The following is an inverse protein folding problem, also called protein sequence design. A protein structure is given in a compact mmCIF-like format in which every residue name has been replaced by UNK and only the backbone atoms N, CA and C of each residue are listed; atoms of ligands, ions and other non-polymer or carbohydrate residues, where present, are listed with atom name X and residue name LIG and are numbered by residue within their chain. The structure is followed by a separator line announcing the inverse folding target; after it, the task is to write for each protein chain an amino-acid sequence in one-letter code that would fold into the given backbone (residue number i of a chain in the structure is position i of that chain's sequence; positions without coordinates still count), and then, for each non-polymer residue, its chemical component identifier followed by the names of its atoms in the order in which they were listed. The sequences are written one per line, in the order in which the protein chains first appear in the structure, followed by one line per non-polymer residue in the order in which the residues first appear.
data_IF_884187484300
#
_entry.id   IF_884187484300
#
_cell.length_a   1.000
_cell.length_b   1.000
_cell.length_c   1.000
_cell.angle_alpha   90.00
_cell.angle_beta   90.00
_cell.angle_gamma   90.00
#
_symmetry.space_group_name_H-M   'P 1'
#
loop_
_entity.id
_entity.type
_entity.pdbx_description
1 polymer ?
#
# COMPACT_ATOMS: atom_id res chain seq x y z
N UNK A 1 -6.47 -15.95 10.24
CA UNK A 1 -4.87 -16.47 9.61
C UNK A 1 -4.41 -17.76 10.34
N UNK A 2 -5.21 -18.55 11.27
CA UNK A 2 -4.82 -19.45 11.65
C UNK A 2 -4.89 -20.54 11.12
N UNK A 3 -5.53 -20.54 9.90
CA UNK A 3 -6.35 -21.36 8.84
C UNK A 3 -5.20 -21.38 7.94
N UNK A 4 -4.63 -20.88 7.33
CA UNK A 4 -3.13 -20.59 6.34
C UNK A 4 -1.91 -20.79 7.26
N UNK A 5 -1.53 -20.35 8.51
CA UNK A 5 -0.57 -20.88 9.40
C UNK A 5 -0.55 -22.18 8.80
N UNK A 6 -1.65 -22.82 9.85
CA UNK A 6 -1.68 -24.56 9.51
C UNK A 6 -1.62 -25.06 8.39
N UNK A 7 -2.12 -24.56 7.37
CA UNK A 7 -2.06 -25.15 5.89
C UNK A 7 -0.59 -24.81 5.25
N UNK A 8 0.17 -23.50 5.38
CA UNK A 8 1.52 -23.56 5.81
C UNK A 8 2.41 -24.61 6.01
N UNK A 9 2.26 -24.94 7.86
CA UNK A 9 2.68 -26.08 8.11
C UNK A 9 1.87 -27.51 8.05
N UNK A 10 0.94 -27.85 7.44
CA UNK A 10 0.54 -29.13 6.97
C UNK A 10 1.32 -29.01 5.40
N UNK A 11 1.41 -28.13 4.49
CA UNK A 11 2.45 -28.27 3.59
C UNK A 11 3.57 -28.85 3.15
N UNK A 12 4.02 -27.70 4.40
CA UNK A 12 5.58 -28.23 4.75
C UNK A 12 6.27 -29.56 4.77
N UNK A 13 5.20 -30.11 6.03
CA UNK A 13 5.12 -31.43 6.54
C UNK A 13 5.01 -32.42 5.36
N UNK A 14 3.99 -32.85 4.78
CA UNK A 14 3.24 -33.39 3.68
C UNK A 14 4.59 -33.22 2.56
N UNK A 15 4.94 -31.77 2.51
CA UNK A 15 5.98 -32.05 1.61
C UNK A 15 7.19 -32.74 1.75
N UNK A 16 7.52 -32.50 3.25
CA UNK A 16 8.43 -33.72 3.97
C UNK A 16 8.39 -34.96 3.62
N UNK A 17 7.64 -35.64 3.77
CA UNK A 17 7.17 -36.96 4.05
C UNK A 17 7.32 -37.25 2.72
N UNK A 18 6.82 -36.83 1.39
CA UNK A 18 6.74 -36.69 -0.11
C UNK A 18 8.40 -37.20 -0.73
N UNK A 19 9.04 -36.32 -0.49
CA UNK A 19 10.67 -36.47 -0.54
C UNK A 19 11.32 -37.93 0.28
N UNK A 20 11.15 -38.23 1.97
CA UNK A 20 11.26 -39.14 2.72
C UNK A 20 11.08 -39.98 1.67
N UNK A 21 9.92 -40.58 1.26
CA UNK A 21 9.23 -41.41 0.37
C UNK A 21 10.04 -41.74 -1.13
N UNK A 22 10.37 -40.67 -1.69
CA UNK A 22 11.04 -40.46 -3.19
C UNK A 22 12.33 -41.20 -2.72
N UNK A 23 13.13 -40.62 -1.69
CA UNK A 23 14.70 -40.97 -1.32
C UNK A 23 14.51 -42.22 -1.05
N UNK A 24 13.56 -43.07 -0.05
CA UNK A 24 13.17 -44.67 0.10
C UNK A 24 13.36 -45.30 -1.26
N UNK A 25 12.85 -44.69 -2.15
CA UNK A 25 12.76 -45.53 -3.26
C UNK A 25 13.63 -45.22 -4.14
N UNK A 26 14.49 -44.55 -4.45
CA UNK A 26 15.80 -44.01 -4.96
C UNK A 26 16.95 -44.45 -4.53
N UNK A 27 17.47 -45.34 -3.76
CA UNK A 27 17.91 -46.09 -2.77
C UNK A 27 19.62 -45.34 -4.03
N UNK A 28 20.26 -45.25 -3.01
CA UNK A 28 21.88 -45.26 -3.18
C UNK A 28 22.57 -43.99 -3.46
N UNK A 29 23.91 -43.16 -3.33
CA UNK A 29 24.71 -42.26 -3.57
C UNK A 29 24.39 -40.77 -3.40
N UNK A 30 23.54 -39.85 -2.92
CA UNK A 30 23.89 -38.94 -2.58
C UNK A 30 24.12 -38.69 -1.09
N UNK A 31 24.36 -37.25 -0.76
CA UNK A 31 24.28 -37.78 0.60
C UNK A 31 23.02 -37.27 0.91
N UNK A 32 22.23 -37.41 1.96
CA UNK A 32 20.81 -37.61 2.18
C UNK A 32 20.30 -36.52 2.40
N UNK A 33 21.11 -35.09 2.58
CA UNK A 33 20.87 -34.03 2.37
C UNK A 33 20.83 -33.01 0.87
N UNK A 34 21.61 -33.82 -0.01
CA UNK A 34 21.69 -33.39 -1.38
C UNK A 34 20.29 -33.77 -2.00
N UNK A 35 19.84 -35.02 -1.62
CA UNK A 35 18.19 -35.76 -1.92
C UNK A 35 17.58 -34.71 -1.61
N UNK A 36 17.11 -34.41 -0.29
CA UNK A 36 16.48 -33.34 -0.07
C UNK A 36 16.50 -32.03 -0.91
N UNK A 37 17.58 -31.85 -0.89
CA UNK A 37 17.62 -30.00 -1.52
C UNK A 37 17.48 -30.33 -2.98
N UNK A 38 17.30 -31.80 -4.01
CA UNK A 38 17.36 -31.79 -5.31
C UNK A 38 15.31 -31.97 -5.69
N UNK A 39 14.71 -31.68 -4.53
CA UNK A 39 13.09 -31.60 -4.46
C UNK A 39 13.16 -30.25 -4.67
N UNK A 40 12.31 -29.67 -5.65
CA UNK A 40 12.14 -28.57 -5.97
C UNK A 40 11.17 -27.69 -5.10
N UNK A 41 10.18 -28.59 -4.68
CA UNK A 41 9.07 -28.44 -3.73
C UNK A 41 9.88 -27.62 -2.26
N UNK A 42 10.62 -28.97 -1.93
CA UNK A 42 11.29 -28.83 -0.37
C UNK A 42 12.18 -27.61 -0.68
N UNK A 43 13.23 -27.95 -1.81
CA UNK A 43 14.18 -26.44 -1.09
C UNK A 43 13.64 -25.22 -1.74
N UNK A 44 12.85 -25.06 -2.49
CA UNK A 44 12.10 -23.27 -2.33
C UNK A 44 11.69 -23.21 -0.93
N UNK A 45 10.42 -24.14 -0.66
CA UNK A 45 10.13 -23.76 0.76
C UNK A 45 10.48 -24.03 2.18
N UNK A 46 12.06 -24.75 2.19
CA UNK A 46 13.24 -24.40 3.07
C UNK A 46 13.25 -23.63 2.97
N UNK A 47 14.20 -22.77 1.74
CA UNK A 47 15.16 -21.50 1.93
C UNK A 47 13.91 -20.29 1.93
N UNK A 48 12.49 -20.39 1.70
CA UNK A 48 12.11 -19.58 1.80
C UNK A 48 11.70 -19.26 3.40
N UNK A 49 11.26 -19.89 4.28
CA UNK A 49 11.48 -20.44 5.47
C UNK A 49 12.62 -19.69 6.60
N UNK A 50 13.44 -20.47 6.18
CA UNK A 50 14.94 -19.88 6.66
C UNK A 50 15.16 -18.14 6.36
N UNK A 51 14.81 -17.95 4.98
CA UNK A 51 15.46 -16.38 4.66
C UNK A 51 13.95 -16.01 5.02
N UNK A 52 12.64 -16.15 5.81
CA UNK A 52 11.83 -15.42 6.25
C UNK A 52 12.20 -14.91 7.53
N UNK A 53 12.09 -16.34 8.51
CA UNK A 53 12.58 -16.30 9.98
C UNK A 53 13.56 -16.38 10.49
N UNK A 54 14.73 -17.57 9.68
CA UNK A 54 15.65 -17.66 10.06
C UNK A 54 16.72 -16.13 10.11
N UNK A 55 16.49 -15.32 8.55
CA UNK A 55 17.16 -14.04 8.85
C UNK A 55 16.49 -12.80 10.18
N UNK A 56 15.47 -13.24 10.42
CA UNK A 56 14.82 -12.47 11.24
C UNK A 56 15.60 -12.78 12.73
N UNK A 57 15.29 -14.10 13.42
CA UNK A 57 16.59 -15.03 14.17
C UNK A 57 17.70 -14.39 14.36
N UNK A 58 18.44 -14.50 13.34
CA UNK A 58 19.24 -14.38 12.99
C UNK A 58 19.85 -12.43 13.45
N UNK A 59 18.86 -11.78 12.78
CA UNK A 59 18.68 -10.82 12.79
C UNK A 59 18.83 -10.03 14.59
N UNK A 60 17.81 -10.75 15.19
CA UNK A 60 17.36 -10.26 16.49
C UNK A 60 18.86 -10.34 17.80
N UNK A 61 19.50 -11.30 17.08
CA UNK A 61 21.05 -11.60 17.73
C UNK A 61 22.20 -10.76 17.38
N UNK A 62 22.11 -10.10 16.30
CA UNK A 62 22.83 -9.46 15.64
C UNK A 62 22.56 -7.77 16.38
N UNK A 63 20.97 -7.46 16.91
CA UNK A 63 20.99 -6.85 17.37
C UNK A 63 20.90 -6.40 19.04
N UNK A 64 21.36 -7.47 19.64
CA UNK A 64 21.52 -8.10 21.08
C UNK A 64 19.73 -7.73 21.75
N UNK A 65 18.86 -8.31 20.95
CA UNK A 65 17.37 -8.29 21.63
C UNK A 65 16.22 -9.33 20.64
N UNK A 66 16.92 -10.19 21.33
CA UNK A 66 15.80 -11.29 20.71
C UNK A 66 14.75 -11.64 21.41
N UNK A 67 14.59 -10.90 22.90
CA UNK A 67 13.15 -11.01 23.28
C UNK A 67 12.05 -10.82 22.81
N UNK A 68 12.08 -10.06 21.55
CA UNK A 68 10.50 -9.81 20.79
C UNK A 68 10.19 -10.93 19.85
N UNK A 69 10.98 -11.93 19.77
CA UNK A 69 11.05 -13.48 19.09
C UNK A 69 9.99 -14.07 19.79
N UNK A 70 10.63 -14.00 21.03
CA UNK A 70 9.74 -14.97 22.11
C UNK A 70 8.42 -14.85 22.77
N UNK A 71 8.57 -13.17 22.91
CA UNK A 71 7.29 -12.90 23.40
C UNK A 71 6.34 -12.38 22.46
N UNK A 72 6.47 -11.92 21.44
CA UNK A 72 5.31 -11.50 20.51
C UNK A 72 5.08 -12.09 19.06
N UNK A 73 6.25 -12.58 18.80
CA UNK A 73 6.14 -13.62 17.93
C UNK A 73 5.09 -14.22 17.56
N UNK A 74 4.21 -14.90 17.71
CA UNK A 74 2.77 -15.56 17.64
C UNK A 74 1.66 -14.89 17.43
N UNK A 75 1.82 -13.63 18.34
CA UNK A 75 0.71 -12.49 18.12
C UNK A 75 1.21 -11.71 16.79
N UNK A 76 2.07 -11.29 16.48
CA UNK A 76 2.73 -10.78 15.04
C UNK A 76 2.20 -11.67 13.69
N UNK A 77 2.28 -13.25 14.17
CA UNK A 77 2.06 -13.79 12.93
C UNK A 77 0.50 -13.57 12.75
N UNK A 78 -0.59 -13.69 13.79
CA UNK A 78 -2.05 -13.57 14.00
C UNK A 78 -2.46 -12.63 12.77
N UNK A 79 -1.46 -11.31 12.97
CA UNK A 79 -1.32 -9.96 12.88
C UNK A 79 -1.03 -9.27 11.13
N UNK A 80 0.27 -10.01 11.00
CA UNK A 80 0.82 -9.39 9.76
C UNK A 80 -0.38 -9.59 8.57
N UNK A 81 -1.19 -10.48 8.23
CA UNK A 81 -1.94 -10.80 7.19
C UNK A 81 -2.84 -9.62 7.45
N UNK A 82 -3.64 -9.11 8.07
CA UNK A 82 -4.83 -8.03 8.71
C UNK A 82 -4.06 -6.74 8.20
N UNK A 83 -2.90 -6.46 8.88
CA UNK A 83 -1.60 -5.74 8.30
C UNK A 83 -1.35 -5.30 7.22
N UNK A 84 -1.30 -6.04 6.09
CA UNK A 84 -1.02 -6.88 4.65
C UNK A 84 -2.00 -6.30 4.02
N UNK A 85 -3.16 -6.69 4.09
CA UNK A 85 -4.31 -6.52 3.14
C UNK A 85 -4.69 -5.16 4.21
N UNK A 86 -5.43 -4.91 5.01
CA UNK A 86 -6.31 -3.87 5.60
C UNK A 86 -5.09 -2.63 5.04
N UNK A 87 -3.80 -2.37 5.44
CA UNK A 87 -3.08 -1.09 5.02
C UNK A 87 -2.70 -1.01 3.78
N UNK A 88 -2.49 -1.93 2.60
CA UNK A 88 -2.38 -2.11 1.22
C UNK A 88 -3.83 -1.73 0.54
N UNK A 89 -5.29 -2.42 1.26
CA UNK A 89 -6.21 -1.30 0.58
C UNK A 89 -6.42 -0.04 0.95
N UNK A 90 -6.18 -0.05 1.80
CA UNK A 90 -6.55 1.81 2.59
C UNK A 90 -5.72 2.48 1.75
N UNK A 91 -4.23 2.25 1.26
CA UNK A 91 -3.20 3.01 0.61
C UNK A 91 -3.54 3.06 -0.64
N UNK A 92 -4.21 1.99 -1.91
CA UNK A 92 -4.82 1.90 -2.93
C UNK A 92 -6.01 2.85 -2.65
N UNK A 93 -6.96 2.72 -1.61
CA UNK A 93 -8.13 3.39 -1.70
C UNK A 93 -7.63 4.90 -1.36
N UNK A 94 -6.96 5.39 -1.21
CA UNK A 94 -6.55 6.78 -0.23
C UNK A 94 -4.60 7.22 -1.09
N UNK A 95 -5.08 6.93 -2.22
CA UNK A 95 -3.59 6.88 -2.59
C UNK A 95 -3.60 8.47 -3.88
N UNK A 96 -4.75 8.97 -3.67
CA UNK A 96 -5.16 10.44 -3.97
C UNK A 96 -4.87 11.87 -2.53
N UNK A 97 -5.15 11.03 -1.24
CA UNK A 97 -5.06 12.11 -0.43
C UNK A 97 -3.62 12.20 0.32
N UNK A 98 -3.08 13.07 -0.50
CA UNK A 98 -1.44 13.01 -0.28
C UNK A 98 -1.50 14.25 0.70
N UNK A 99 -2.56 14.62 1.07
CA UNK A 99 -2.41 15.31 3.11
C UNK A 99 -2.09 14.94 3.88
N UNK A 100 -2.18 13.42 3.99
CA UNK A 100 -1.11 12.65 4.95
C UNK A 100 0.03 12.97 5.10
N UNK A 101 0.81 14.17 5.32
CA UNK A 101 1.85 14.82 5.85
C UNK A 101 1.68 16.32 6.04
N UNK A 102 0.82 16.78 5.28
CA UNK A 102 1.00 18.35 4.78
C UNK A 102 0.03 18.80 6.06
N UNK A 103 -0.67 18.05 6.92
CA UNK A 103 -1.92 18.89 7.36
C UNK A 103 -1.27 20.51 8.39
N UNK A 104 -0.47 20.63 8.41
CA UNK A 104 0.28 22.04 8.94
C UNK A 104 0.03 23.05 7.83
N UNK A 105 -0.05 22.90 6.29
CA UNK A 105 -0.28 23.95 5.49
C UNK A 105 -1.65 24.50 5.14
N UNK A 106 -1.74 25.51 6.36
CA UNK A 106 -3.16 26.21 6.00
C UNK A 106 -3.02 27.24 5.40
N UNK A 107 -3.56 27.03 4.11
CA UNK A 107 -3.64 28.36 2.55
C UNK A 107 -5.61 28.29 3.38
N UNK A 108 -6.04 28.75 4.51
CA UNK A 108 -7.64 29.48 4.52
C UNK A 108 -7.46 30.11 3.25
N UNK A 109 -8.66 29.42 2.62
CA UNK A 109 -8.84 30.52 1.17
C UNK A 109 -10.43 31.32 2.25
N UNK A 110 -9.72 32.21 2.19
CA UNK A 110 -10.36 33.54 2.24
C UNK A 110 -10.71 34.10 1.37
N UNK A 111 -11.47 33.46 0.87
CA UNK A 111 -12.90 34.54 -0.34
C UNK A 111 -13.86 34.54 0.14
N UNK A 112 -13.96 35.60 0.80
CA UNK A 112 -15.23 36.29 1.39
C UNK A 112 -15.65 37.37 0.00
N UNK A 113 -16.07 36.54 -0.90
CA UNK A 113 -16.47 37.46 -1.89
C UNK A 113 -16.70 38.84 -1.43
N UNK A 114 -16.34 39.90 -2.04
CA UNK A 114 -16.70 41.51 -2.12
C UNK A 114 -17.59 41.64 -0.74
N UNK A 115 -17.07 41.91 0.26
CA UNK A 115 -17.34 42.65 1.34
C UNK A 115 -16.28 43.48 1.96
N UNK A 116 -16.41 44.22 1.75
CA UNK A 116 -15.16 45.82 1.55
C UNK A 116 -15.92 46.03 3.59
N UNK A 117 -14.89 45.18 4.50
CA UNK A 117 -15.16 45.80 5.98
C UNK A 117 -14.51 47.30 6.00
N UNK A 118 -15.70 47.74 6.56
CA UNK A 118 -15.09 48.98 7.44
C UNK A 118 -14.52 48.76 9.00
N UNK A 119 -13.85 50.05 9.01
CA UNK A 119 -13.09 49.48 10.43
C UNK A 119 -13.45 49.25 11.71
N UNK A 120 -14.72 49.20 11.61
CA UNK A 120 -15.69 49.04 13.40
C UNK A 120 -16.41 47.88 12.95
N UNK A 121 -15.78 46.68 11.96
CA UNK A 121 -16.78 45.82 12.04
C UNK A 121 -17.58 45.60 11.22
N UNK A 122 -18.80 46.50 10.95
CA UNK A 122 -19.76 46.29 10.26
C UNK A 122 -19.69 46.18 8.80
N UNK A 123 -20.72 45.80 8.02
CA UNK A 123 -20.77 45.66 6.80
C UNK A 123 -22.10 46.60 6.28
N UNK A 124 -21.33 47.98 5.66
CA UNK A 124 -22.12 48.53 4.79
C UNK A 124 -22.66 48.35 3.20
N UNK A 125 -24.17 48.29 3.44
CA UNK A 125 -24.91 48.08 2.32
C UNK A 125 -25.29 49.58 1.85
N UNK A 126 -25.30 50.48 1.31
CA UNK A 126 -25.71 51.22 0.55
C UNK A 126 -27.23 51.18 0.35
N UNK A 127 -27.68 51.43 1.27
CA UNK A 127 -29.25 50.74 0.69
C UNK A 127 -29.97 52.71 0.12
N UNK A 128 -30.66 52.68 -1.26
CA UNK A 128 -30.95 54.03 -1.68
C UNK A 128 -32.51 54.26 -0.78
N UNK A 129 -31.91 55.71 -0.25
CA UNK A 129 -33.26 55.86 0.82
C UNK A 129 -34.34 56.93 0.05
N UNK A 130 -33.94 57.82 -0.94
CA UNK A 130 -34.84 58.61 -1.91
C UNK A 130 -35.83 57.97 -2.86
N UNK A 131 -36.87 58.33 -3.36
CA UNK A 131 -38.30 57.56 -3.71
C UNK A 131 -37.60 57.45 -4.97
N UNK A 132 -36.96 58.85 -5.32
CA UNK A 132 -36.36 58.74 -7.42
C UNK A 132 -35.35 57.29 -7.28
N UNK A 133 -34.23 57.49 -6.37
CA UNK A 133 -33.48 56.13 -6.45
C UNK A 133 -34.09 54.97 -6.43
N UNK A 134 -34.99 54.32 -5.38
CA UNK A 134 -35.88 53.46 -5.66
C UNK A 134 -36.62 52.89 -6.68
N UNK A 135 -37.41 53.87 -7.49
CA UNK A 135 -37.62 53.85 -8.65
C UNK A 135 -36.78 53.17 -9.65
N UNK A 136 -35.73 54.04 -9.69
CA UNK A 136 -34.30 53.67 -10.47
C UNK A 136 -33.92 52.53 -10.74
N UNK A 137 -33.55 51.91 -9.50
CA UNK A 137 -32.90 50.76 -9.00
C UNK A 137 -34.43 49.74 -9.23
N UNK A 138 -35.34 49.79 -9.10
CA UNK A 138 -36.55 49.05 -9.71
C UNK A 138 -36.99 48.57 -11.15
N UNK A 139 -36.60 49.87 -11.49
CA UNK A 139 -36.65 49.77 -13.20
C UNK A 139 -35.63 49.15 -14.23
N UNK A 140 -34.06 49.35 -13.23
CA UNK A 140 -32.66 48.65 -13.52
C UNK A 140 -32.83 47.00 -13.48
N UNK A 141 -33.50 46.66 -12.27
CA UNK A 141 -33.77 44.96 -12.13
C UNK A 141 -34.91 44.86 -12.84
N UNK A 142 -35.78 45.65 -13.70
CA UNK A 142 -36.65 44.67 -14.56
C UNK A 142 -36.07 44.59 -16.01
N UNK A 143 -35.08 45.58 -16.34
CA UNK A 143 -34.36 45.53 -17.29
C UNK A 143 -33.45 44.58 -17.08
N UNK A 144 -33.07 44.09 -16.41
CA UNK A 144 -31.45 43.42 -15.51
C UNK A 144 -32.74 42.05 -15.84
N UNK A 145 -33.37 41.92 -15.83
CA UNK A 145 -34.70 40.74 -15.43
C UNK A 145 -35.23 40.11 -17.10
N UNK A 146 -35.33 40.99 -17.79
CA UNK A 146 -35.85 41.01 -19.28
C UNK A 146 -34.20 40.55 -20.25
N UNK A 147 -33.04 40.44 -20.11
CA UNK A 147 -32.09 39.96 -20.64
C UNK A 147 -31.61 38.65 -19.96
N UNK A 148 -31.84 37.80 -21.33
CA UNK A 148 -31.26 36.17 -21.36
C UNK A 148 -30.70 36.43 -20.62
N UNK A 149 -29.78 36.03 -18.94
CA UNK A 149 -28.82 35.39 -18.65
C UNK A 149 -27.47 34.88 -19.74
N UNK A 150 -26.45 35.75 -20.39
CA UNK A 150 -25.42 34.67 -20.48
C UNK A 150 -25.16 33.39 -20.09
N UNK A 151 -25.44 32.28 -20.54
CA UNK A 151 -24.31 31.52 -20.01
C UNK A 151 -22.96 31.45 -19.59
N UNK A 152 -22.51 32.00 -18.60
CA UNK A 152 -21.00 32.52 -18.39
C UNK A 152 -20.93 30.91 -18.38
N UNK A 153 -19.85 30.24 -19.13
CA UNK A 153 -19.20 29.04 -19.29
C UNK A 153 -18.52 29.16 -17.85
N UNK A 154 -18.82 28.56 -17.34
CA UNK A 154 -17.76 28.37 -15.86
C UNK A 154 -16.97 27.57 -15.90
N UNK A 155 -15.73 27.79 -16.36
CA UNK A 155 -14.35 27.48 -16.32
C UNK A 155 -14.36 26.88 -15.05
N UNK A 156 -13.94 25.32 -15.15
CA UNK A 156 -13.46 24.88 -13.98
C UNK A 156 -12.50 25.09 -13.03
N UNK A 157 -12.32 25.90 -11.96
CA UNK A 157 -11.35 26.21 -11.04
C UNK A 157 -10.24 25.55 -11.11
N UNK A 158 -8.73 25.51 -11.04
CA UNK A 158 -7.53 25.19 -11.33
C UNK A 158 -7.80 23.92 -10.28
N UNK A 159 -8.15 24.38 -9.11
CA UNK A 159 -8.06 23.16 -8.02
C UNK A 159 -8.98 22.20 -7.97
N UNK A 160 -10.29 22.52 -8.25
CA UNK A 160 -11.36 20.98 -8.54
C UNK A 160 -10.78 20.47 -9.76
N UNK A 161 -10.09 20.60 -10.87
CA UNK A 161 -9.68 20.15 -11.71
C UNK A 161 -8.09 19.21 -11.29
N UNK A 162 -7.57 20.05 -10.65
CA UNK A 162 -6.44 18.60 -9.96
C UNK A 162 -7.01 18.40 -8.94
N UNK A 163 -8.10 18.71 -8.02
CA UNK A 163 -8.69 17.34 -7.25
C UNK A 163 -9.23 16.17 -7.99
N UNK A 164 -10.03 16.28 -8.82
CA UNK A 164 -10.82 15.13 -9.76
C UNK A 164 -9.32 14.42 -10.71
N UNK A 165 -8.44 15.09 -10.84
CA UNK A 165 -7.49 14.30 -11.46
C UNK A 165 -6.65 13.25 -10.73
N UNK A 166 -6.42 13.79 -9.21
CA UNK A 166 -5.98 12.98 -8.11
C UNK A 166 -7.42 11.90 -7.71
N UNK A 167 -8.90 12.16 -8.38
CA UNK A 167 -9.24 10.89 -7.83
C UNK A 167 -9.54 9.94 -9.55
N UNK A 168 -9.29 10.62 -10.19
CA UNK A 168 -9.06 9.64 -11.68
C UNK A 168 -7.68 9.11 -11.13
N UNK A 169 -6.64 9.05 -10.84
CA UNK A 169 -5.69 8.58 -10.95
C UNK A 169 -6.13 7.31 -10.20
N UNK A 170 -6.67 7.82 -8.63
CA UNK A 170 -6.58 6.64 -7.32
C UNK A 170 -7.37 5.85 -7.99
N UNK A 171 -9.01 6.13 -8.81
CA UNK A 171 -9.77 5.24 -9.85
C UNK A 171 -8.82 3.96 -10.93
N UNK A 172 -7.76 4.46 -11.60
CA UNK A 172 -7.30 4.32 -12.73
C UNK A 172 -6.21 2.87 -12.03
N UNK A 173 -5.40 3.76 -11.16
CA UNK A 173 -4.75 2.87 -10.03
C UNK A 173 -5.54 1.43 -9.31
N UNK A 174 -6.17 1.84 -8.91
CA UNK A 174 -7.35 0.38 -8.55
C UNK A 174 -7.79 -0.30 -9.30
N UNK A 175 -8.28 0.02 -10.42
CA UNK A 175 -8.72 -0.58 -11.51
C UNK A 175 -7.52 -1.51 -11.88
N UNK A 176 -6.25 -0.97 -12.69
CA UNK A 176 -5.29 -1.75 -13.15
C UNK A 176 -4.86 -2.50 -12.06
N UNK A 177 -4.65 -2.23 -11.14
CA UNK A 177 -4.42 -3.38 -9.61
C UNK A 177 -5.23 -4.40 -9.72
N UNK A 178 -6.75 -4.26 -9.79
CA UNK A 178 -7.52 -5.71 -9.74
C UNK A 178 -7.28 -6.35 -11.05
N UNK A 179 -6.71 -5.81 -12.46
CA UNK A 179 -6.90 -6.61 -13.15
C UNK A 179 -5.57 -6.82 -13.49
N UNK A 180 -4.87 -6.93 -13.11
CA UNK A 180 -3.44 -7.80 -13.24
C UNK A 180 -3.56 -8.73 -12.28
N UNK A 181 -3.86 -8.43 -11.21
CA UNK A 181 -4.22 -9.75 -10.17
C UNK A 181 -5.67 -10.83 -11.05
N UNK A 182 -6.51 -10.60 -11.57
CA UNK A 182 -7.34 -11.15 -12.57
C UNK A 182 -6.55 -11.62 -13.80
N UNK A 183 -5.35 -11.16 -14.02
CA UNK A 183 -4.35 -11.26 -15.14
C UNK A 183 -3.76 -12.31 -14.78
N UNK A 184 -2.68 -12.74 -13.51
CA UNK A 184 -2.03 -13.36 -13.04
C UNK A 184 -2.79 -14.32 -12.50
N UNK A 185 -4.24 -14.54 -11.86
CA UNK A 185 -4.89 -15.96 -11.69
C UNK A 185 -5.12 -16.70 -12.82
N UNK A 186 -5.49 -15.82 -14.23
CA UNK A 186 -6.20 -16.06 -15.17
C UNK A 186 -4.40 -17.03 -15.73
N UNK A 187 -3.66 -16.64 -15.77
CA UNK A 187 -2.26 -17.24 -16.61
C UNK A 187 -2.04 -18.57 -15.66
N UNK A 188 -2.18 -18.46 -14.42
CA UNK A 188 -2.00 -19.46 -13.36
C UNK A 188 -2.65 -20.79 -13.63
N UNK A 189 -3.53 -20.74 -13.53
CA UNK A 189 -5.16 -21.39 -14.04
C UNK A 189 -5.61 -21.69 -14.99
N UNK A 190 -5.51 -21.01 -16.06
CA UNK A 190 -6.95 -20.85 -17.31
C UNK A 190 -5.69 -21.12 -18.30
N UNK A 191 -4.55 -21.07 -18.17
CA UNK A 191 -3.65 -20.60 -19.40
C UNK A 191 -2.41 -21.49 -19.68
N UNK A 192 -2.99 -23.18 -20.17
CA UNK A 192 -1.58 -24.32 -20.28
C UNK A 192 -1.85 -25.20 -18.86
N UNK A 193 -0.43 -26.05 -18.93
CA UNK A 193 -0.30 -26.63 -17.52
C UNK A 193 -0.85 -25.89 -16.40
N UNK A 194 -1.87 -26.28 -15.44
CA UNK A 194 -1.88 -25.37 -14.71
C UNK A 194 -0.80 -26.49 -13.46
N UNK A 195 -0.27 -27.45 -13.26
CA UNK A 195 0.78 -28.16 -12.50
C UNK A 195 1.77 -27.53 -12.59
N UNK A 196 2.54 -27.21 -13.95
CA UNK A 196 4.01 -26.80 -13.95
C UNK A 196 3.70 -25.40 -13.65
N UNK A 197 2.68 -24.30 -14.12
CA UNK A 197 2.22 -23.25 -14.14
C UNK A 197 2.61 -22.65 -12.73
N UNK A 198 1.80 -23.53 -11.30
CA UNK A 198 1.23 -23.44 -10.27
C UNK A 198 3.16 -23.48 -9.70
N UNK A 199 3.33 -24.56 -9.98
CA UNK A 199 5.37 -25.03 -9.50
C UNK A 199 5.81 -24.08 -9.54
N UNK A 200 6.02 -23.25 -10.78
CA UNK A 200 6.47 -22.07 -11.38
C UNK A 200 6.41 -20.75 -10.77
N UNK A 201 4.71 -20.33 -10.82
CA UNK A 201 5.00 -19.30 -9.86
C UNK A 201 4.77 -18.98 -8.33
N UNK A 202 4.76 -20.58 -7.74
CA UNK A 202 4.97 -21.09 -6.29
C UNK A 202 6.63 -20.74 -5.74
N UNK A 203 7.45 -20.94 -7.23
CA UNK A 203 9.10 -20.51 -6.86
C UNK A 203 9.06 -19.29 -7.40
N UNK A 204 8.50 -18.98 -8.65
CA UNK A 204 9.36 -17.36 -8.46
C UNK A 204 8.77 -16.45 -7.02
N UNK A 205 7.34 -16.87 -6.06
CA UNK A 205 7.04 -15.86 -5.04
C UNK A 205 8.35 -15.82 -4.29
N UNK A 206 8.51 -17.37 -3.55
CA UNK A 206 9.64 -17.88 -2.46
C UNK A 206 10.94 -17.54 -2.97
N UNK A 207 11.53 -17.52 -3.86
CA UNK A 207 12.65 -17.20 -3.78
C UNK A 207 12.79 -15.03 -3.86
N UNK A 208 11.66 -14.98 -5.02
CA UNK A 208 11.18 -13.06 -4.56
C UNK A 208 11.35 -12.71 -3.04
N UNK A 209 10.41 -13.31 -2.35
CA UNK A 209 10.25 -13.53 -1.10
C UNK A 209 11.98 -13.34 -0.02
N UNK A 210 12.34 -14.49 -0.76
CA UNK A 210 14.40 -14.67 -0.26
C UNK A 210 15.01 -13.51 -0.41
N UNK A 211 14.76 -13.13 -1.89
CA UNK A 211 15.65 -12.03 -2.05
C UNK A 211 15.77 -10.72 -1.09
N UNK A 212 14.32 -10.67 -1.16
CA UNK A 212 13.82 -9.12 -0.57
C UNK A 212 14.01 -9.31 0.88
N UNK A 213 14.39 -10.18 1.46
CA UNK A 213 14.56 -10.59 3.19
C UNK A 213 15.83 -10.66 2.83
N UNK A 214 16.79 -11.43 2.24
CA UNK A 214 18.45 -11.01 2.02
C UNK A 214 18.84 -9.58 1.92
N UNK A 215 18.18 -8.76 0.95
CA UNK A 215 18.25 -7.45 0.56
C UNK A 215 18.20 -6.32 2.39
N UNK A 216 17.44 -6.74 2.46
CA UNK A 216 16.70 -6.30 3.89
C UNK A 216 18.21 -6.46 5.02
N UNK A 217 18.08 -7.71 4.97
CA UNK A 217 19.15 -8.06 5.81
C UNK A 217 20.66 -7.68 5.73
N UNK A 218 21.11 -7.75 4.63
CA UNK A 218 22.69 -7.27 4.30
C UNK A 218 21.77 -5.37 4.97
N UNK A 219 20.80 -4.73 4.68
CA UNK A 219 21.06 -3.40 4.57
C UNK A 219 20.92 -3.12 6.45
N UNK A 220 20.38 -4.37 6.97
CA UNK A 220 20.75 -4.07 8.61
C UNK A 220 21.78 -4.25 8.96
N UNK A 221 22.49 -5.51 8.84
CA UNK A 221 23.69 -5.84 9.17
C UNK A 221 24.71 -4.43 8.83
N UNK A 222 24.49 -4.31 7.81
CA UNK A 222 25.42 -2.77 7.42
C UNK A 222 25.16 -1.50 8.27
N UNK A 223 24.03 -1.00 8.52
CA UNK A 223 23.63 -0.30 9.69
C UNK A 223 24.13 -0.53 11.13
N UNK A 224 24.33 -2.01 11.29
CA UNK A 224 24.73 -2.33 12.33
C UNK A 224 26.52 -1.77 12.60
N UNK A 225 27.17 -2.32 11.64
CA UNK A 225 28.60 -2.40 11.43
C UNK A 225 28.64 -0.97 11.19
N UNK A 226 27.85 0.27 10.57
CA UNK A 226 28.49 1.46 10.66
C UNK A 226 28.19 2.62 11.95
N UNK A 227 27.05 1.37 12.99
CA UNK A 227 26.92 2.32 13.76
C UNK A 227 27.80 1.92 14.97
N UNK A 228 28.57 0.37 14.77
CA UNK A 228 29.88 0.63 15.60
C UNK A 228 30.96 1.14 15.52
N UNK A 229 31.31 1.50 13.92
CA UNK A 229 32.80 2.08 13.52
C UNK A 229 32.74 3.80 13.45
N UNK A 230 30.97 4.42 13.44
CA UNK A 230 30.56 5.55 14.05
C UNK A 230 30.49 5.77 15.42
N UNK A 231 31.11 5.11 16.10
CA UNK A 231 30.72 5.22 17.47
C UNK A 231 30.95 6.47 18.28
N UNK A 232 29.85 7.61 17.85
CA UNK A 232 29.96 9.03 18.52
C UNK A 232 28.56 9.21 18.53
N UNK A 233 28.87 8.90 20.21
CA UNK A 233 28.00 9.14 21.91
C UNK A 233 26.57 8.81 21.65
N UNK A 234 25.89 7.86 22.20
CA UNK A 234 25.26 7.89 23.09
C UNK A 234 25.44 7.22 24.59
#
# INVERSE_FOLDING_TARGET
MGYMLFGAGYMTVAGIEAVGEEIKENGSGQSTVAGYLSNDMFRNTVISLASTYGLYFLASFIFFEPWHMFHSFLQYLFMVPSYVNILNVYAFCNIHDISWGTKGDTSVATDLGVAKKTAEGGVEVAVPTDSQDINNAYEEALTSLSVKTVEVKQHRDAKTKQEDYYREIRTRVLLTWIMSNALLVSLVTSIGNFDKNSKTYLGIVLWSVAFLALFRFIGSVTYMILRLFNGRLV
#
